data_IF_992287955309
#
_entry.id   IF_992287955309
#
_cell.length_a   1.000
_cell.length_b   1.000
_cell.length_c   1.000
_cell.angle_alpha   90.00
_cell.angle_beta   90.00
_cell.angle_gamma   90.00
#
_symmetry.space_group_name_H-M   'P 1'
#
loop_
_entity.id
_entity.type
_entity.pdbx_description
1 polymer ?
#
# COMPACT_ATOMS: atom_id res chain seq x y z
N UNK A 1 -20.68 11.25 -30.86
CA UNK A 1 -21.63 10.49 -30.63
C UNK A 1 -21.75 9.70 -29.59
N UNK A 2 -23.46 10.10 -29.16
CA UNK A 2 -23.67 10.23 -27.87
C UNK A 2 -24.45 8.69 -27.36
N UNK A 3 -23.54 7.59 -27.02
CA UNK A 3 -24.14 6.60 -26.25
C UNK A 3 -24.58 6.41 -25.01
N UNK A 4 -25.76 7.12 -24.61
CA UNK A 4 -26.92 6.96 -23.26
C UNK A 4 -26.76 5.12 -22.54
N UNK A 5 -25.98 4.91 -21.42
CA UNK A 5 -26.50 3.60 -21.37
C UNK A 5 -27.02 3.61 -19.89
N UNK A 6 -28.60 2.89 -20.11
CA UNK A 6 -30.21 3.34 -19.24
C UNK A 6 -30.02 2.19 -17.89
N UNK A 7 -30.07 2.82 -16.69
CA UNK A 7 -30.21 2.18 -16.17
C UNK A 7 -31.68 0.80 -15.82
N UNK A 8 -31.08 -0.46 -15.02
CA UNK A 8 -32.63 -1.24 -14.76
C UNK A 8 -32.37 -1.60 -13.51
N UNK A 9 -33.03 -0.47 -12.82
CA UNK A 9 -33.59 -1.06 -11.23
C UNK A 9 -34.82 -2.62 -11.24
N UNK A 10 -34.40 -3.08 -10.44
CA UNK A 10 -35.42 -4.49 -10.23
C UNK A 10 -36.12 -4.36 -8.82
N UNK A 11 -36.72 -3.89 -8.42
CA UNK A 11 -37.57 -3.62 -7.22
C UNK A 11 -38.41 -5.15 -6.53
N UNK A 12 -37.65 -5.84 -5.65
CA UNK A 12 -38.44 -6.69 -5.44
C UNK A 12 -38.67 -6.67 -3.94
N UNK A 13 -39.64 -5.92 -3.52
CA UNK A 13 -40.37 -5.82 -2.08
C UNK A 13 -40.72 -7.47 -1.93
N UNK A 14 -40.26 -8.35 -1.05
CA UNK A 14 -41.04 -9.48 -0.26
C UNK A 14 -41.18 -8.48 1.70
N UNK A 15 -42.36 -8.49 1.37
CA UNK A 15 -43.41 -8.01 2.54
C UNK A 15 -42.83 -9.15 4.16
N UNK A 16 -42.22 -9.39 4.82
CA UNK A 16 -42.24 -10.32 6.07
C UNK A 16 -42.46 -9.77 7.51
N UNK A 17 -43.87 -9.24 7.08
CA UNK A 17 -44.30 -8.46 8.99
C UNK A 17 -44.13 -9.88 9.82
N UNK A 18 -43.48 -9.73 10.47
CA UNK A 18 -42.95 -10.11 12.17
C UNK A 18 -43.24 -9.28 13.32
N UNK A 19 -44.33 -9.10 14.25
CA UNK A 19 -44.72 -7.92 14.78
C UNK A 19 -43.63 -7.79 15.89
N UNK A 20 -43.72 -6.59 16.56
CA UNK A 20 -43.73 -5.62 17.74
C UNK A 20 -42.29 -6.02 18.89
N UNK A 21 -41.35 -5.04 18.60
CA UNK A 21 -41.12 -3.90 19.78
C UNK A 21 -40.06 -2.61 19.00
N UNK A 22 -40.87 -1.50 18.82
CA UNK A 22 -41.06 -0.25 19.40
C UNK A 22 -39.55 0.72 20.01
N UNK A 23 -39.30 1.32 18.90
CA UNK A 23 -39.25 2.90 18.10
C UNK A 23 -38.42 3.44 17.69
N UNK A 24 -38.22 4.07 16.71
CA UNK A 24 -39.41 5.18 16.15
C UNK A 24 -38.88 4.95 14.50
N UNK A 25 -39.87 5.06 13.29
CA UNK A 25 -39.82 5.88 12.17
C UNK A 25 -38.74 6.45 12.03
N UNK A 26 -38.36 6.26 10.22
CA UNK A 26 -38.54 5.98 8.62
C UNK A 26 -39.35 7.40 8.42
N UNK A 27 -38.09 8.21 7.27
CA UNK A 27 -38.65 8.80 6.50
C UNK A 27 -38.60 10.75 6.51
N UNK A 28 -37.56 11.54 7.23
CA UNK A 28 -36.83 12.49 6.38
C UNK A 28 -35.88 12.69 6.11
N UNK A 29 -35.13 13.35 5.44
CA UNK A 29 -35.26 14.22 4.46
C UNK A 29 -33.50 14.37 3.37
N UNK A 30 -33.94 13.92 2.78
CA UNK A 30 -32.75 14.60 0.96
C UNK A 30 -33.16 15.53 1.04
N UNK A 31 -32.73 16.48 1.77
CA UNK A 31 -32.53 17.62 1.57
C UNK A 31 -31.53 18.30 2.49
N UNK A 32 -30.16 18.57 2.31
CA UNK A 32 -29.47 19.63 2.72
C UNK A 32 -27.71 19.18 2.62
N UNK A 33 -27.22 18.59 1.45
CA UNK A 33 -26.01 18.36 1.06
C UNK A 33 -25.22 19.26 0.50
N UNK A 34 -26.12 20.42 -0.53
CA UNK A 34 -25.91 21.07 -1.21
C UNK A 34 -25.68 22.86 -0.90
N UNK A 35 -25.41 23.46 -0.25
CA UNK A 35 -25.00 24.35 0.30
C UNK A 35 -24.25 24.28 1.53
N UNK A 36 -23.10 24.43 1.56
CA UNK A 36 -22.04 25.34 1.98
C UNK A 36 -20.69 25.47 0.83
N UNK A 37 -21.06 25.82 -0.07
CA UNK A 37 -20.13 27.04 -0.80
C UNK A 37 -20.46 28.32 -0.69
N UNK A 38 -19.70 29.20 -0.21
CA UNK A 38 -19.73 30.53 -0.38
C UNK A 38 -20.48 31.56 0.57
N UNK A 39 -19.43 32.06 1.12
CA UNK A 39 -19.43 33.65 1.82
C UNK A 39 -20.11 33.30 3.44
N UNK A 40 -19.33 34.16 4.24
CA UNK A 40 -18.88 35.04 5.05
C UNK A 40 -19.80 34.98 6.67
N UNK A 41 -19.29 35.40 7.45
CA UNK A 41 -19.75 35.82 8.62
C UNK A 41 -19.37 35.76 9.93
N UNK A 42 -18.33 36.67 10.90
CA UNK A 42 -18.32 36.38 11.89
C UNK A 42 -18.62 36.10 13.28
N UNK A 43 -18.40 35.15 14.10
CA UNK A 43 -18.15 35.17 15.67
C UNK A 43 -19.49 35.05 16.81
N UNK A 44 -19.56 34.01 17.45
CA UNK A 44 -18.85 34.66 18.66
C UNK A 44 -18.86 32.85 19.54
N UNK A 45 -18.32 33.00 20.42
CA UNK A 45 -18.36 32.25 21.39
C UNK A 45 -19.38 31.74 22.54
N UNK A 46 -19.23 30.41 23.07
CA UNK A 46 -20.32 30.31 24.44
C UNK A 46 -21.13 29.62 24.24
N UNK A 47 -21.40 28.05 24.06
CA UNK A 47 -21.18 27.01 25.84
C UNK A 47 -20.25 25.29 25.29
N UNK A 48 -19.52 25.54 26.01
CA UNK A 48 -18.58 24.21 26.41
C UNK A 48 -19.93 23.59 27.39
N UNK A 49 -19.39 22.00 27.46
CA UNK A 49 -20.14 21.50 28.75
C UNK A 49 -21.30 20.78 28.30
N UNK A 50 -21.38 19.56 27.05
CA UNK A 50 -22.33 18.08 27.31
C UNK A 50 -22.14 17.25 26.50
N UNK A 51 -20.54 17.54 25.04
CA UNK A 51 -20.42 16.32 24.13
C UNK A 51 -19.10 16.16 23.95
N UNK A 52 -18.29 15.89 25.30
CA UNK A 52 -17.06 15.48 24.81
C UNK A 52 -16.69 14.12 25.81
N UNK A 53 -18.17 13.12 25.87
CA UNK A 53 -17.84 11.87 26.44
C UNK A 53 -18.11 10.59 25.82
N UNK A 54 -18.52 11.06 24.21
CA UNK A 54 -19.01 9.89 23.58
C UNK A 54 -18.23 9.55 22.07
N UNK A 55 -17.53 10.79 22.04
CA UNK A 55 -16.50 10.62 21.09
C UNK A 55 -15.35 9.81 21.45
N UNK A 56 -14.91 9.55 22.47
CA UNK A 56 -13.66 9.35 22.51
C UNK A 56 -13.61 7.40 22.62
N UNK A 57 -14.65 6.80 23.08
CA UNK A 57 -14.79 5.56 22.36
C UNK A 57 -15.07 5.27 20.82
N UNK A 58 -14.81 5.76 20.18
CA UNK A 58 -15.50 5.15 19.03
C UNK A 58 -13.99 5.39 18.28
N UNK A 59 -12.66 5.98 18.49
CA UNK A 59 -11.69 6.01 18.02
C UNK A 59 -11.08 5.45 17.99
N UNK A 60 -11.13 4.56 19.63
CA UNK A 60 -10.28 3.40 19.97
C UNK A 60 -10.78 2.13 19.10
N UNK A 61 -12.00 1.83 18.49
CA UNK A 61 -12.03 0.88 17.64
C UNK A 61 -11.74 1.22 16.37
N UNK A 62 -11.40 1.84 16.16
CA UNK A 62 -10.89 2.53 14.95
C UNK A 62 -9.75 2.58 14.24
N UNK A 63 -8.78 2.61 15.33
CA UNK A 63 -7.39 2.13 15.40
C UNK A 63 -6.75 0.99 15.03
N UNK A 64 -7.80 0.11 15.63
CA UNK A 64 -6.70 -1.83 15.12
C UNK A 64 -7.41 -2.15 13.78
N UNK A 65 -7.82 -0.87 12.84
CA UNK A 65 -8.27 -1.32 11.46
C UNK A 65 -8.02 -0.33 10.87
N UNK A 66 -6.73 0.57 11.14
CA UNK A 66 -6.31 0.99 9.96
C UNK A 66 -5.15 1.00 9.47
N UNK A 67 -4.58 -0.05 9.96
CA UNK A 67 -2.76 -0.75 9.26
C UNK A 67 -2.98 -1.66 7.82
N UNK A 68 -4.36 -1.37 7.67
CA UNK A 68 -4.48 -2.66 6.16
C UNK A 68 -5.27 -1.70 5.20
N UNK A 69 -4.97 -0.53 4.81
CA UNK A 69 -5.65 -0.26 3.71
C UNK A 69 -5.17 1.14 3.54
N UNK A 70 -3.79 1.44 2.98
CA UNK A 70 -3.29 2.00 1.99
C UNK A 70 -4.64 2.81 1.77
N UNK A 71 -5.20 4.24 1.84
CA UNK A 71 -6.30 4.75 0.90
C UNK A 71 -5.52 4.95 -0.55
N UNK A 72 -6.26 4.64 -1.25
CA UNK A 72 -5.59 4.88 -2.74
C UNK A 72 -5.54 6.46 -3.46
N UNK A 73 -5.45 7.16 -2.28
CA UNK A 73 -5.64 8.73 -2.21
C UNK A 73 -3.51 8.98 -2.87
N UNK A 74 -3.22 7.94 -1.87
CA UNK A 74 -1.44 8.58 -1.92
C UNK A 74 -0.62 7.82 -3.34
N UNK A 75 -1.52 7.07 -4.41
CA UNK A 75 -0.91 6.20 -4.89
C UNK A 75 -0.03 7.46 -6.14
N UNK A 76 0.71 7.28 -6.75
CA UNK A 76 1.26 8.15 -7.45
C UNK A 76 1.44 7.55 -8.92
N UNK A 77 1.42 8.40 -10.16
CA UNK A 77 1.62 7.53 -11.23
C UNK A 77 3.13 7.91 -12.05
N UNK A 78 3.79 6.92 -11.87
CA UNK A 78 5.54 6.78 -12.55
C UNK A 78 5.42 6.47 -14.07
N UNK A 79 6.21 6.49 -14.73
CA UNK A 79 6.64 5.98 -15.96
C UNK A 79 7.62 5.54 -16.17
N UNK A 80 7.44 3.76 -16.60
CA UNK A 80 8.84 3.33 -16.77
C UNK A 80 9.03 3.62 -18.46
N UNK A 81 10.49 3.35 -18.52
CA UNK A 81 11.45 3.45 -19.34
C UNK A 81 10.49 2.55 -20.86
N UNK A 82 9.62 1.57 -20.78
CA UNK A 82 9.48 1.48 -21.89
C UNK A 82 7.80 1.89 -22.30
N UNK A 83 7.48 3.23 -21.38
CA UNK A 83 6.60 4.15 -21.79
C UNK A 83 5.15 3.82 -20.64
N UNK A 84 5.25 2.72 -20.05
CA UNK A 84 4.19 2.23 -19.15
C UNK A 84 4.01 2.71 -18.16
N UNK A 85 3.00 2.92 -17.91
CA UNK A 85 2.37 3.80 -16.62
C UNK A 85 1.66 3.31 -15.33
N UNK A 86 2.37 3.06 -14.32
CA UNK A 86 2.19 2.34 -12.92
C UNK A 86 1.69 3.46 -11.97
N UNK A 87 0.94 2.86 -10.98
CA UNK A 87 1.13 3.36 -9.76
C UNK A 87 1.19 2.93 -8.27
N UNK A 88 2.44 3.67 -7.75
CA UNK A 88 3.41 3.04 -6.46
C UNK A 88 2.95 4.37 -5.71
N UNK A 89 2.89 3.86 -4.51
CA UNK A 89 3.08 5.20 -3.26
C UNK A 89 4.52 6.28 -3.24
N UNK A 90 4.43 7.08 -2.90
CA UNK A 90 4.91 8.64 -3.07
C UNK A 90 6.38 8.11 -2.80
N UNK A 91 6.41 7.71 -1.87
CA UNK A 91 8.09 7.33 -1.24
C UNK A 91 8.70 6.25 -2.58
N UNK A 92 8.08 5.90 -3.03
CA UNK A 92 8.71 4.52 -3.91
C UNK A 92 8.64 5.26 -4.97
N UNK A 93 8.09 6.14 -5.45
CA UNK A 93 8.31 7.12 -6.57
C UNK A 93 9.49 8.11 -6.62
N UNK A 94 9.62 8.63 -5.33
CA UNK A 94 10.53 9.28 -4.87
C UNK A 94 11.98 9.01 -5.42
N UNK A 95 11.83 7.48 -4.51
CA UNK A 95 13.44 6.71 -4.44
C UNK A 95 14.00 6.56 -5.78
N UNK A 96 12.62 5.88 -6.44
CA UNK A 96 13.18 5.84 -7.40
C UNK A 96 13.71 6.93 -8.54
N UNK A 97 12.82 8.21 -8.60
CA UNK A 97 13.82 8.95 -9.46
C UNK A 97 15.07 9.62 -8.16
N UNK A 98 15.42 9.70 -7.58
CA UNK A 98 16.71 9.77 -6.46
C UNK A 98 17.60 8.95 -6.63
N UNK A 99 17.51 7.77 -7.00
CA UNK A 99 18.05 6.34 -7.43
C UNK A 99 18.40 6.45 -8.86
N UNK A 100 17.52 6.77 -9.78
CA UNK A 100 18.07 6.60 -11.36
C UNK A 100 19.33 6.97 -11.92
N UNK A 101 19.68 7.69 -10.91
CA UNK A 101 21.22 8.02 -11.42
C UNK A 101 22.39 6.95 -11.15
N UNK A 102 21.88 6.44 -9.91
CA UNK A 102 23.06 5.21 -9.36
C UNK A 102 22.94 3.59 -9.70
N UNK A 103 20.96 3.57 -9.91
CA UNK A 103 20.53 2.17 -10.55
C UNK A 103 20.15 2.12 -11.84
N UNK A 104 19.85 3.03 -12.43
CA UNK A 104 19.45 3.30 -13.84
C UNK A 104 17.78 3.44 -13.60
N UNK A 105 17.49 3.79 -14.42
CA UNK A 105 15.97 3.69 -14.91
C UNK A 105 15.11 2.86 -14.95
N UNK A 106 13.68 3.34 -14.39
CA UNK A 106 12.92 2.28 -13.78
C UNK A 106 12.25 1.37 -15.36
N UNK A 107 12.54 0.04 -15.30
CA UNK A 107 12.14 -0.90 -16.06
C UNK A 107 10.45 -1.54 -15.73
N UNK A 108 10.39 -1.49 -14.93
CA UNK A 108 8.90 -2.48 -14.80
C UNK A 108 8.35 -2.15 -13.15
N UNK A 109 7.52 -2.29 -13.18
CA UNK A 109 6.99 -2.27 -11.44
C UNK A 109 5.73 -3.25 -11.32
N UNK A 110 6.03 -4.15 -10.11
CA UNK A 110 4.89 -5.39 -9.50
C UNK A 110 4.09 -4.78 -8.66
N UNK A 111 3.20 -5.24 -8.13
CA UNK A 111 1.88 -4.74 -7.17
C UNK A 111 2.48 -6.34 -6.53
N UNK A 112 2.25 -6.34 -5.03
CA UNK A 112 2.77 -7.54 -4.36
C UNK A 112 1.50 -7.48 -3.64
N UNK A 113 1.73 -8.21 -2.59
CA UNK A 113 0.63 -8.75 -1.50
C UNK A 113 0.41 -7.38 -0.35
N UNK A 114 -0.09 -7.73 0.32
CA UNK A 114 -0.37 -6.57 1.28
C UNK A 114 0.00 -5.40 1.13
N UNK A 115 -0.01 -4.58 -0.09
CA UNK A 115 0.10 -2.98 -0.68
C UNK A 115 1.62 -2.87 -0.81
N UNK A 116 2.28 -3.98 -0.82
CA UNK A 116 3.99 -4.04 -1.14
C UNK A 116 4.10 -3.92 -2.69
N UNK A 117 5.06 -3.18 -3.28
CA UNK A 117 5.54 -2.81 -4.77
C UNK A 117 7.26 -3.00 -5.24
N UNK A 118 7.42 -3.75 -5.99
CA UNK A 118 8.71 -4.30 -6.28
C UNK A 118 8.99 -3.11 -7.69
N UNK A 119 9.56 -2.42 -7.78
CA UNK A 119 10.53 -1.58 -8.95
C UNK A 119 11.70 -2.12 -9.63
N UNK A 120 11.65 -2.92 -10.67
CA UNK A 120 12.46 -3.24 -11.32
C UNK A 120 13.58 -1.68 -12.08
N UNK A 121 14.78 -1.74 -12.13
CA UNK A 121 15.04 -0.63 -12.24
C UNK A 121 16.26 -1.53 -13.75
N UNK A 122 17.23 -0.44 -14.29
CA UNK A 122 18.26 -1.19 -15.44
C UNK A 122 19.16 -1.83 -14.58
N UNK A 123 20.04 -2.32 -15.25
CA UNK A 123 20.91 -3.46 -14.53
C UNK A 123 20.09 -4.50 -13.55
N UNK A 124 19.08 -4.66 -13.40
CA UNK A 124 18.73 -5.59 -12.43
C UNK A 124 18.63 -5.01 -10.98
N UNK A 125 18.79 -4.04 -10.92
CA UNK A 125 18.72 -3.41 -9.60
C UNK A 125 17.39 -2.95 -9.37
N UNK A 126 16.88 -3.09 -8.02
CA UNK A 126 15.14 -3.20 -7.59
C UNK A 126 15.58 -2.56 -6.01
N UNK A 127 14.00 -1.51 -6.17
CA UNK A 127 13.39 -1.01 -4.94
C UNK A 127 12.41 -1.55 -4.77
N UNK A 128 12.38 -2.29 -3.57
CA UNK A 128 10.88 -2.59 -2.91
C UNK A 128 10.44 -2.06 -1.66
N UNK A 129 9.11 -1.61 -2.18
CA UNK A 129 8.52 -0.65 -1.09
C UNK A 129 7.69 -1.99 -0.31
N UNK A 130 8.39 -2.04 0.96
CA UNK A 130 7.46 -3.37 1.68
C UNK A 130 6.25 -2.77 2.58
N UNK A 131 5.56 -1.39 2.16
CA UNK A 131 4.71 -1.34 3.35
C UNK A 131 4.77 0.15 4.27
N UNK A 132 5.96 0.44 4.32
CA UNK A 132 6.50 1.41 5.18
C UNK A 132 7.56 1.91 4.90
N UNK A 133 8.47 0.81 4.06
CA UNK A 133 10.01 1.86 3.65
C UNK A 133 9.91 1.47 2.58
N UNK A 134 11.39 1.84 1.51
CA UNK A 134 11.75 1.62 0.15
C UNK A 134 12.96 0.80 0.96
N UNK A 135 12.92 -0.67 0.58
CA UNK A 135 14.37 -0.95 0.45
C UNK A 135 15.02 -1.53 -0.85
N UNK A 136 16.47 -0.98 -1.01
CA UNK A 136 17.46 -1.66 -1.99
C UNK A 136 17.48 -3.23 -2.20
N UNK A 137 17.09 -3.64 -3.26
CA UNK A 137 17.30 -5.29 -3.53
C UNK A 137 18.50 -5.08 -4.56
N UNK A 138 19.51 -5.59 -4.35
CA UNK A 138 20.45 -5.55 -5.90
C UNK A 138 21.00 -6.97 -5.55
N UNK A 139 21.80 -7.25 -7.05
CA UNK A 139 23.10 -8.10 -7.47
C UNK A 139 22.68 -9.82 -7.04
N UNK A 140 23.45 -10.22 -6.19
CA UNK A 140 23.17 -11.87 -6.56
C UNK A 140 21.90 -12.70 -5.66
N UNK A 141 21.57 -11.62 -4.29
CA UNK A 141 20.93 -11.58 -3.49
C UNK A 141 19.14 -11.15 -4.25
N UNK A 142 19.08 -10.16 -5.15
CA UNK A 142 17.89 -9.85 -5.50
C UNK A 142 17.71 -10.58 -7.33
N UNK A 143 18.51 -11.18 -8.05
CA UNK A 143 18.43 -12.48 -8.91
C UNK A 143 17.45 -13.35 -7.93
N UNK A 144 18.26 -13.82 -6.96
CA UNK A 144 17.82 -15.07 -6.18
C UNK A 144 16.22 -14.84 -5.67
N UNK A 145 16.22 -14.05 -5.04
CA UNK A 145 15.17 -13.68 -4.48
C UNK A 145 13.65 -13.47 -5.54
N UNK A 146 14.11 -12.67 -6.66
CA UNK A 146 12.57 -12.48 -7.62
C UNK A 146 12.77 -13.97 -8.48
N UNK A 147 14.24 -14.95 -8.85
CA UNK A 147 13.69 -16.35 -9.12
C UNK A 147 13.01 -16.80 -8.28
N UNK A 148 12.64 -16.92 -7.15
CA UNK A 148 12.11 -17.62 -5.85
C UNK A 148 10.29 -16.55 -5.88
N UNK A 149 9.91 -15.73 -6.63
CA UNK A 149 8.53 -14.81 -7.17
C UNK A 149 8.81 -13.93 -6.54
N UNK A 150 10.02 -13.45 -5.89
CA UNK A 150 9.86 -11.77 -5.74
C UNK A 150 8.92 -11.62 -4.08
N UNK A 151 8.35 -10.53 -4.26
CA UNK A 151 7.47 -10.41 -2.79
C UNK A 151 6.36 -11.10 -2.84
N UNK A 152 5.55 -12.45 -3.68
CA UNK A 152 4.89 -13.19 -3.78
C UNK A 152 5.71 -14.91 -3.01
N UNK A 153 7.23 -14.66 -3.20
CA UNK A 153 7.70 -15.65 -2.43
C UNK A 153 7.99 -15.96 -1.15
N UNK A 154 7.92 -17.29 -0.68
CA UNK A 154 8.02 -17.85 1.03
C UNK A 154 8.69 -17.22 1.82
N UNK A 155 9.54 -15.81 1.44
CA UNK A 155 10.56 -15.22 1.85
C UNK A 155 9.66 -13.74 2.14
N UNK A 156 8.86 -13.45 1.56
CA UNK A 156 7.87 -11.86 1.89
C UNK A 156 8.71 -10.76 1.07
N UNK A 157 8.04 -9.71 1.52
CA UNK A 157 9.25 -8.51 1.11
C UNK A 157 10.59 -8.36 1.82
N UNK A 158 11.77 -7.37 1.46
CA UNK A 158 12.55 -7.11 2.36
C UNK A 158 13.02 -6.27 3.29
N UNK A 159 13.01 -6.41 4.40
CA UNK A 159 12.95 -5.79 5.48
C UNK A 159 14.03 -4.91 5.54
N UNK A 160 15.42 -4.99 5.57
CA UNK A 160 16.58 -4.50 5.26
C UNK A 160 17.43 -4.08 3.84
N UNK A 161 18.73 -3.19 3.71
CA UNK A 161 18.99 -3.41 2.82
C UNK A 161 20.57 -4.13 2.58
N UNK A 162 20.92 -4.89 1.60
CA UNK A 162 22.02 -5.66 1.58
C UNK A 162 23.09 -5.23 2.71
N UNK A 163 23.69 -6.35 3.54
CA UNK A 163 24.59 -5.81 4.36
C UNK A 163 25.99 -6.98 4.22
N UNK A 164 27.11 -6.12 3.94
CA UNK A 164 28.32 -6.78 3.64
C UNK A 164 28.48 -7.76 5.13
N UNK A 165 29.26 -8.99 5.01
CA UNK A 165 29.73 -9.90 5.63
C UNK A 165 30.87 -9.82 5.11
N UNK A 166 31.75 -11.13 6.11
CA UNK A 166 32.73 -11.66 6.02
C UNK A 166 33.43 -11.91 4.84
N UNK A 167 32.29 -13.08 4.45
CA UNK A 167 32.33 -13.83 3.00
C UNK A 167 31.29 -13.68 2.30
N UNK A 168 30.85 -12.23 1.97
CA UNK A 168 29.59 -12.23 1.23
C UNK A 168 28.49 -10.78 1.51
N UNK A 169 27.74 -11.57 1.28
CA UNK A 169 26.59 -10.22 1.70
C UNK A 169 24.92 -10.89 1.92
N UNK A 170 24.42 -10.01 3.04
CA UNK A 170 23.15 -10.76 3.49
C UNK A 170 21.94 -9.54 3.55
N UNK A 171 21.45 -10.30 3.20
CA UNK A 171 19.48 -9.54 3.29
C UNK A 171 18.76 -10.22 4.18
N UNK A 172 18.12 -9.66 4.82
CA UNK A 172 16.30 -9.66 5.72
C UNK A 172 15.22 -9.97 4.83
N UNK A 173 14.15 -10.36 5.23
CA UNK A 173 13.11 -10.60 4.51
C UNK A 173 12.00 -10.99 5.55
N UNK A 174 10.94 -11.10 5.18
CA UNK A 174 9.73 -10.95 6.12
C UNK A 174 10.01 -12.62 6.87
N UNK A 175 9.82 -13.37 5.95
CA UNK A 175 9.74 -15.05 6.36
C UNK A 175 11.36 -15.76 6.32
N UNK A 176 12.30 -14.74 6.17
CA UNK A 176 13.60 -15.61 6.22
C UNK A 176 14.90 -14.40 5.94
N UNK A 177 16.10 -14.74 5.50
CA UNK A 177 17.18 -14.17 5.00
C UNK A 177 17.69 -15.05 4.13
N UNK A 178 18.44 -14.56 3.14
CA UNK A 178 19.30 -14.70 2.12
C UNK A 178 20.79 -14.52 2.30
N UNK A 179 21.62 -15.54 2.21
CA UNK A 179 23.00 -15.44 2.42
C UNK A 179 23.71 -15.12 0.88
N UNK A 180 24.45 -14.62 0.36
CA UNK A 180 25.48 -14.73 -1.06
C UNK A 180 26.53 -14.48 -0.28
N UNK A 181 27.09 -15.99 -0.02
CA UNK A 181 28.66 -16.42 0.64
C UNK A 181 29.44 -17.16 -0.78
N UNK A 182 30.68 -16.96 -0.30
CA UNK A 182 31.85 -17.89 -0.53
C UNK A 182 31.91 -19.18 0.15
N UNK A 183 32.15 -20.18 -0.43
CA UNK A 183 32.66 -21.53 0.74
C UNK A 183 34.21 -21.60 0.31
N UNK A 184 35.12 -22.25 0.87
CA UNK A 184 36.13 -22.52 1.45
C UNK A 184 37.45 -22.32 0.17
N UNK A 185 36.16 -22.72 -1.20
CA UNK A 185 37.04 -22.81 -2.64
C UNK A 185 36.64 -21.64 -3.17
N UNK A 186 36.25 -20.44 -2.51
CA UNK A 186 35.94 -19.01 -3.27
C UNK A 186 34.80 -19.08 -4.00
N UNK A 187 34.13 -20.17 -4.08
CA UNK A 187 32.73 -20.31 -4.77
C UNK A 187 31.81 -19.86 -4.01
N UNK A 188 30.72 -18.95 -5.20
CA UNK A 188 29.72 -18.32 -4.45
C UNK A 188 28.73 -18.70 -4.23
N UNK A 189 27.76 -18.47 -3.40
CA UNK A 189 26.18 -19.68 -3.95
C UNK A 189 25.33 -18.64 -2.52
N UNK A 190 23.75 -18.78 -3.28
CA UNK A 190 22.89 -18.27 -2.17
C UNK A 190 22.90 -19.30 -1.67
N UNK A 191 22.64 -19.40 0.27
CA UNK A 191 22.02 -19.85 1.32
C UNK A 191 20.33 -19.02 1.30
N UNK A 192 19.31 -19.60 1.60
CA UNK A 192 18.15 -19.05 2.00
C UNK A 192 17.65 -20.00 3.37
N UNK A 193 17.67 -18.86 4.57
CA UNK A 193 17.10 -19.03 6.07
C UNK A 193 16.05 -18.73 6.30
N UNK A 194 15.12 -19.97 6.69
CA UNK A 194 13.75 -19.52 7.00
C UNK A 194 13.64 -19.23 8.32
N UNK A 195 12.38 -18.46 8.58
CA UNK A 195 12.68 -18.01 10.10
C UNK A 195 10.84 -18.70 10.56
#
# INVERSE_FOLDING_TARGET
MKMKRTLAIATTVALGFGAVACSDAEEAAKDAGNVVSSAAGEAKDKVSEAATDATDKASEVASDAKDAVQDDADLQEVQTAAGETAKVPAELKDAIAENEAEMGKLQEVKEGPNGTYLAILEDGQMLAWNGSEVVPVVGKIGETWVGMGGLDSELGAPKSAEQTIDKGWTQDFEHGTINWTADEAGVFSAETVKN
#
